data_IF_658247074466
#
_entry.id   IF_658247074466
#
_cell.length_a   1.000
_cell.length_b   1.000
_cell.length_c   1.000
_cell.angle_alpha   90.00
_cell.angle_beta   90.00
_cell.angle_gamma   90.00
#
_symmetry.space_group_name_H-M   'P 1'
#
loop_
_entity.id
_entity.type
_entity.pdbx_description
1 polymer ?
2 water ?
#
# COMPACT_ATOMS: atom_id res chain seq x y z
N UNK A 5 5.53 -15.39 -13.70
CA UNK A 5 5.12 -14.01 -13.48
C UNK A 5 4.69 -13.81 -12.03
N UNK A 6 5.57 -13.19 -11.23
CA UNK A 6 5.30 -13.01 -9.82
C UNK A 6 5.00 -11.57 -9.47
N UNK A 7 3.72 -11.21 -9.38
CA UNK A 7 3.37 -9.84 -9.07
C UNK A 7 3.60 -9.57 -7.59
N UNK A 8 3.82 -8.30 -7.27
CA UNK A 8 3.90 -7.87 -5.88
C UNK A 8 3.03 -6.63 -5.75
N UNK A 9 2.18 -6.63 -4.74
CA UNK A 9 1.31 -5.51 -4.39
C UNK A 9 1.74 -5.01 -3.01
N UNK A 10 1.81 -3.70 -2.86
CA UNK A 10 2.06 -3.09 -1.56
C UNK A 10 0.87 -2.20 -1.23
N UNK A 11 0.44 -2.23 0.03
CA UNK A 11 -0.77 -1.52 0.44
C UNK A 11 -0.47 -0.71 1.68
N UNK A 12 -0.76 0.59 1.61
CA UNK A 12 -0.85 1.42 2.78
C UNK A 12 -2.32 1.45 3.15
N UNK A 13 -2.73 0.84 4.27
CA UNK A 13 -4.16 0.67 4.54
C UNK A 13 -4.84 1.88 5.18
N UNK A 14 -4.12 2.97 5.46
CA UNK A 14 -4.71 4.17 6.04
C UNK A 14 -5.79 4.74 5.12
N UNK A 15 -6.66 5.58 5.70
CA UNK A 15 -7.74 6.16 4.90
C UNK A 15 -7.22 7.00 3.74
N UNK A 16 -6.09 7.67 3.91
CA UNK A 16 -5.44 8.32 2.77
C UNK A 16 -4.29 7.48 2.23
N UNK A 17 -4.43 6.16 2.25
CA UNK A 17 -3.40 5.26 1.79
C UNK A 17 -3.50 5.03 0.30
N UNK A 18 -2.91 3.93 -0.14
CA UNK A 18 -2.80 3.68 -1.56
C UNK A 18 -2.37 2.23 -1.78
N UNK A 19 -2.48 1.79 -3.03
CA UNK A 19 -2.05 0.47 -3.45
C UNK A 19 -1.02 0.63 -4.57
N UNK A 20 0.08 -0.10 -4.46
CA UNK A 20 1.09 -0.12 -5.53
C UNK A 20 1.14 -1.52 -6.11
N UNK A 21 1.18 -1.58 -7.44
CA UNK A 21 1.23 -2.83 -8.18
C UNK A 21 2.53 -2.87 -8.97
N UNK A 22 3.38 -3.87 -8.68
CA UNK A 22 4.64 -4.10 -9.39
C UNK A 22 4.55 -5.42 -10.15
N UNK A 23 4.57 -5.35 -11.45
CA UNK A 23 4.67 -6.52 -12.31
C UNK A 23 6.08 -6.62 -12.88
N UNK A 24 6.58 -7.83 -13.11
CA UNK A 24 7.92 -7.95 -13.70
C UNK A 24 7.95 -7.39 -15.12
N UNK A 25 9.04 -6.71 -15.44
CA UNK A 25 9.28 -6.17 -16.79
C UNK A 25 8.17 -5.20 -17.19
N UNK A 26 7.65 -4.45 -16.22
CA UNK A 26 6.64 -3.43 -16.50
C UNK A 26 6.89 -2.27 -15.56
N UNK A 27 6.53 -1.04 -15.95
CA UNK A 27 6.63 0.09 -15.03
C UNK A 27 5.73 -0.09 -13.84
N UNK A 28 6.08 0.49 -12.70
CA UNK A 28 5.23 0.39 -11.52
C UNK A 28 3.94 1.18 -11.68
N UNK A 29 2.92 0.82 -10.91
CA UNK A 29 1.68 1.57 -10.88
C UNK A 29 1.27 1.81 -9.44
N UNK A 30 0.58 2.93 -9.21
CA UNK A 30 0.08 3.22 -7.87
C UNK A 30 -1.31 3.81 -8.00
N UNK A 31 -2.15 3.55 -6.98
CA UNK A 31 -3.57 3.89 -6.97
C UNK A 31 -3.94 4.43 -5.61
N UNK A 32 -4.52 5.63 -5.55
CA UNK A 32 -5.10 6.12 -4.30
C UNK A 32 -6.22 5.20 -3.84
N UNK A 33 -6.28 4.94 -2.55
CA UNK A 33 -7.38 4.15 -2.03
C UNK A 33 -8.69 4.91 -2.20
N UNK A 34 -9.69 4.32 -2.85
CA UNK A 34 -10.96 5.03 -3.03
C UNK A 34 -11.68 5.28 -1.71
N UNK A 35 -12.37 6.41 -1.63
CA UNK A 35 -13.14 6.83 -0.47
C UNK A 35 -14.61 6.95 -0.82
N UNK A 36 -15.46 6.88 0.20
CA UNK A 36 -16.88 7.17 0.00
C UNK A 36 -17.10 8.66 -0.26
N UNK A 37 -18.27 8.99 -0.79
CA UNK A 37 -18.67 10.38 -1.03
C UNK A 37 -19.54 10.92 0.11
N UNK A 38 -18.94 11.04 1.30
CA UNK A 38 -19.70 11.36 2.52
C UNK A 38 -20.05 12.84 2.65
N UNK A 46 -12.18 10.39 3.73
CA UNK A 46 -11.96 10.12 5.16
C UNK A 46 -12.56 8.78 5.58
N UNK A 47 -13.34 8.15 4.70
CA UNK A 47 -13.80 6.78 4.91
C UNK A 47 -13.47 5.94 3.68
N UNK A 48 -12.79 4.81 3.89
CA UNK A 48 -12.47 3.90 2.80
C UNK A 48 -13.75 3.27 2.24
N UNK A 49 -13.72 2.98 0.94
CA UNK A 49 -14.87 2.43 0.21
C UNK A 49 -14.57 0.96 -0.11
N UNK A 50 -15.13 0.05 0.69
CA UNK A 50 -14.83 -1.37 0.53
C UNK A 50 -15.24 -1.90 -0.85
N UNK A 51 -16.43 -1.50 -1.32
CA UNK A 51 -16.87 -1.97 -2.63
C UNK A 51 -15.88 -1.55 -3.74
N UNK A 52 -15.40 -0.31 -3.68
CA UNK A 52 -14.51 0.18 -4.73
C UNK A 52 -13.11 -0.43 -4.62
N UNK A 53 -12.66 -0.73 -3.39
CA UNK A 53 -11.41 -1.45 -3.21
C UNK A 53 -11.49 -2.84 -3.83
N UNK A 54 -12.58 -3.55 -3.56
CA UNK A 54 -12.74 -4.89 -4.13
C UNK A 54 -12.70 -4.83 -5.65
N UNK A 55 -13.45 -3.89 -6.24
CA UNK A 55 -13.50 -3.76 -7.69
C UNK A 55 -12.15 -3.39 -8.29
N UNK A 56 -11.42 -2.49 -7.63
CA UNK A 56 -10.06 -2.20 -8.07
C UNK A 56 -9.20 -3.45 -8.08
N UNK A 57 -9.18 -4.19 -6.96
CA UNK A 57 -8.39 -5.43 -6.91
C UNK A 57 -8.80 -6.42 -7.99
N UNK A 58 -10.11 -6.60 -8.19
CA UNK A 58 -10.60 -7.55 -9.19
C UNK A 58 -10.20 -7.13 -10.58
N UNK A 59 -10.14 -5.82 -10.83
CA UNK A 59 -9.79 -5.34 -12.15
C UNK A 59 -8.37 -5.71 -12.53
N UNK A 60 -7.50 -6.02 -11.56
CA UNK A 60 -6.12 -6.39 -11.87
C UNK A 60 -6.01 -7.73 -12.56
N UNK A 61 -6.99 -8.62 -12.38
CA UNK A 61 -6.93 -9.99 -12.87
C UNK A 61 -5.60 -10.64 -12.47
N UNK A 62 -5.21 -10.42 -11.22
CA UNK A 62 -3.93 -10.92 -10.75
C UNK A 62 -3.95 -12.45 -10.62
N UNK A 63 -2.80 -13.10 -10.77
CA UNK A 63 -2.75 -14.55 -10.48
C UNK A 63 -3.19 -14.83 -9.04
N UNK A 64 -3.95 -15.92 -8.87
CA UNK A 64 -4.40 -16.27 -7.54
C UNK A 64 -3.19 -16.53 -6.66
N UNK A 65 -3.26 -16.11 -5.41
CA UNK A 65 -2.14 -16.24 -4.49
C UNK A 65 -1.07 -15.17 -4.63
N UNK A 66 -1.25 -14.19 -5.53
CA UNK A 66 -0.33 -13.08 -5.66
C UNK A 66 -0.02 -12.49 -4.29
N UNK A 67 1.25 -12.19 -4.05
CA UNK A 67 1.66 -11.76 -2.72
C UNK A 67 1.34 -10.29 -2.54
N UNK A 68 0.73 -9.95 -1.41
CA UNK A 68 0.39 -8.59 -1.04
C UNK A 68 1.03 -8.28 0.30
N UNK A 69 1.77 -7.20 0.36
CA UNK A 69 2.40 -6.75 1.60
C UNK A 69 1.59 -5.57 2.09
N UNK A 70 1.13 -5.63 3.33
CA UNK A 70 0.25 -4.61 3.90
C UNK A 70 0.93 -4.01 5.11
N UNK A 71 1.10 -2.70 5.12
CA UNK A 71 1.70 -2.07 6.28
C UNK A 71 0.84 -2.26 7.50
N UNK A 72 1.46 -2.67 8.60
CA UNK A 72 0.74 -2.78 9.87
C UNK A 72 0.36 -1.40 10.39
N UNK A 73 -0.94 -1.14 10.47
CA UNK A 73 -1.43 0.13 10.98
C UNK A 73 -1.08 0.27 12.45
N UNK A 74 -0.41 1.37 12.81
CA UNK A 74 -0.20 1.71 14.20
C UNK A 74 -0.68 3.15 14.39
N UNK A 75 -1.50 3.41 15.41
CA UNK A 75 -2.09 4.74 15.58
C UNK A 75 -1.24 5.67 16.41
N UNK A 76 -1.44 6.97 16.16
CA UNK A 76 -0.75 7.98 16.94
C UNK A 76 -1.00 7.75 18.43
N UNK A 77 0.00 7.95 19.29
CA UNK A 77 -0.25 7.84 20.73
C UNK A 77 -1.36 8.76 21.20
N UNK A 78 -1.52 9.88 20.50
CA UNK A 78 -2.47 10.94 20.84
C UNK A 78 -3.76 10.80 20.04
N UNK A 79 -4.38 9.62 20.05
CA UNK A 79 -5.61 9.42 19.30
C UNK A 79 -6.69 8.82 20.19
N UNK A 80 -7.92 9.30 20.01
CA UNK A 80 -9.02 8.91 20.85
C UNK A 80 -9.43 7.47 20.63
N UNK A 81 -10.53 7.09 21.28
CA UNK A 81 -11.01 5.73 21.20
C UNK A 81 -11.63 5.42 19.84
N UNK A 82 -12.36 6.38 19.27
CA UNK A 82 -12.85 6.21 17.91
C UNK A 82 -11.72 6.32 16.89
N UNK A 83 -10.60 6.95 17.25
CA UNK A 83 -9.47 6.99 16.34
C UNK A 83 -8.74 5.67 16.25
N UNK A 84 -8.61 4.96 17.37
CA UNK A 84 -8.02 3.63 17.34
C UNK A 84 -8.97 2.62 16.69
N UNK A 85 -10.27 2.83 16.91
CA UNK A 85 -11.27 1.95 16.27
C UNK A 85 -11.19 2.11 14.75
N UNK A 86 -10.92 3.33 14.29
CA UNK A 86 -10.93 3.60 12.85
C UNK A 86 -9.70 3.02 12.17
N UNK A 87 -8.53 3.09 12.84
CA UNK A 87 -7.35 2.50 12.25
C UNK A 87 -7.41 0.98 12.19
N UNK A 88 -7.98 0.35 13.23
CA UNK A 88 -8.16 -1.10 13.19
C UNK A 88 -9.19 -1.52 12.18
N UNK A 89 -10.26 -0.73 12.03
CA UNK A 89 -11.28 -1.06 11.04
C UNK A 89 -10.71 -1.07 9.64
N UNK A 90 -9.99 -0.01 9.28
CA UNK A 90 -9.40 0.05 7.94
C UNK A 90 -8.37 -1.02 7.68
N UNK A 91 -7.53 -1.32 8.67
CA UNK A 91 -6.58 -2.40 8.52
C UNK A 91 -7.31 -3.74 8.42
N UNK A 92 -8.34 -3.93 9.24
CA UNK A 92 -9.09 -5.18 9.18
C UNK A 92 -9.82 -5.36 7.86
N UNK A 93 -10.38 -4.27 7.32
CA UNK A 93 -11.08 -4.33 6.04
C UNK A 93 -10.14 -4.74 4.91
N UNK A 94 -8.95 -4.14 4.88
CA UNK A 94 -7.97 -4.54 3.86
C UNK A 94 -7.57 -6.01 4.01
N UNK A 95 -7.28 -6.46 5.24
CA UNK A 95 -6.91 -7.86 5.43
C UNK A 95 -8.04 -8.77 4.96
N UNK A 96 -9.25 -8.47 5.39
CA UNK A 96 -10.40 -9.30 5.01
C UNK A 96 -10.61 -9.31 3.51
N UNK A 97 -10.58 -8.13 2.89
CA UNK A 97 -10.72 -8.07 1.43
C UNK A 97 -9.64 -8.92 0.75
N UNK A 98 -8.37 -8.75 1.15
CA UNK A 98 -7.28 -9.40 0.42
C UNK A 98 -7.32 -10.92 0.59
N UNK A 99 -7.56 -11.39 1.81
CA UNK A 99 -7.63 -12.83 2.05
C UNK A 99 -8.83 -13.42 1.33
N UNK A 100 -9.98 -12.76 1.44
CA UNK A 100 -11.16 -13.22 0.71
C UNK A 100 -10.96 -13.22 -0.80
N UNK A 101 -10.12 -12.33 -1.32
CA UNK A 101 -9.91 -12.27 -2.77
C UNK A 101 -8.83 -13.23 -3.27
N UNK A 102 -8.33 -14.12 -2.41
CA UNK A 102 -7.38 -15.14 -2.83
C UNK A 102 -5.91 -14.75 -2.77
N UNK A 103 -5.59 -13.55 -2.30
CA UNK A 103 -4.19 -13.14 -2.24
C UNK A 103 -3.49 -13.76 -1.06
N UNK A 104 -2.15 -13.84 -1.17
CA UNK A 104 -1.32 -14.22 -0.04
C UNK A 104 -0.87 -12.96 0.66
N UNK A 105 -1.27 -12.80 1.92
CA UNK A 105 -1.18 -11.52 2.62
C UNK A 105 -0.07 -11.61 3.66
N UNK A 106 0.85 -10.67 3.61
CA UNK A 106 1.94 -10.57 4.56
C UNK A 106 1.88 -9.19 5.21
N UNK A 107 1.53 -9.10 6.48
CA UNK A 107 1.62 -7.83 7.20
C UNK A 107 3.07 -7.43 7.40
N UNK A 108 3.31 -6.13 7.33
CA UNK A 108 4.68 -5.60 7.38
C UNK A 108 4.73 -4.41 8.32
N UNK A 109 5.52 -4.48 9.39
CA UNK A 109 5.73 -3.27 10.21
C UNK A 109 6.30 -2.16 9.35
N UNK A 110 5.92 -0.92 9.67
CA UNK A 110 6.48 0.21 8.94
C UNK A 110 8.00 0.25 9.06
N UNK A 111 8.55 -0.22 10.19
CA UNK A 111 9.99 -0.24 10.37
C UNK A 111 10.69 -1.10 9.32
N UNK A 112 9.98 -2.08 8.74
CA UNK A 112 10.62 -3.04 7.87
C UNK A 112 11.13 -2.37 6.59
N UNK A 113 10.26 -1.66 5.88
CA UNK A 113 10.70 -0.98 4.67
C UNK A 113 11.43 0.32 4.99
N UNK A 114 11.04 1.00 6.06
CA UNK A 114 11.72 2.23 6.46
C UNK A 114 13.20 1.97 6.72
N UNK A 115 13.54 0.77 7.18
CA UNK A 115 14.93 0.46 7.49
C UNK A 115 15.76 0.18 6.24
N UNK A 116 15.15 -0.46 5.25
CA UNK A 116 15.86 -0.81 4.02
C UNK A 116 16.09 0.38 3.11
N UNK A 117 15.33 1.48 3.29
CA UNK A 117 15.41 2.64 2.43
C UNK A 117 15.78 3.91 3.19
N UNK A 118 16.61 3.78 4.22
CA UNK A 118 17.25 4.91 4.90
C UNK A 118 16.27 5.81 5.64
N UNK A 119 15.09 5.30 5.98
CA UNK A 119 14.06 6.15 6.58
C UNK A 119 13.91 5.89 8.08
N UNK A 127 11.14 12.94 7.59
CA UNK A 127 10.44 11.91 6.83
C UNK A 127 10.57 12.14 5.32
N UNK A 128 11.33 11.27 4.65
CA UNK A 128 11.72 11.47 3.27
C UNK A 128 11.14 10.43 2.32
N UNK A 129 10.04 9.77 2.72
CA UNK A 129 9.53 8.65 1.93
C UNK A 129 9.12 9.09 0.53
N UNK A 130 8.59 10.30 0.39
CA UNK A 130 8.15 10.77 -0.95
C UNK A 130 9.38 10.89 -1.87
N UNK A 131 10.44 11.56 -1.41
CA UNK A 131 11.66 11.71 -2.24
C UNK A 131 12.28 10.33 -2.50
N UNK A 132 12.32 9.47 -1.49
CA UNK A 132 12.94 8.12 -1.64
C UNK A 132 12.17 7.32 -2.69
N UNK A 133 10.83 7.40 -2.66
CA UNK A 133 9.98 6.70 -3.64
C UNK A 133 10.26 7.24 -5.06
N UNK A 134 10.43 8.56 -5.17
CA UNK A 134 10.69 9.21 -6.48
C UNK A 134 12.02 8.69 -7.05
N UNK A 135 13.02 8.55 -6.19
CA UNK A 135 14.36 8.06 -6.61
C UNK A 135 14.27 6.61 -7.12
N UNK A 136 13.50 5.76 -6.44
CA UNK A 136 13.40 4.33 -6.81
C UNK A 136 12.46 4.13 -8.02
N UNK A 137 11.47 5.00 -8.18
CA UNK A 137 10.46 4.91 -9.23
C UNK A 137 10.38 6.25 -9.96
N UNK A 138 11.43 6.60 -10.72
CA UNK A 138 11.45 7.92 -11.39
C UNK A 138 10.24 8.18 -12.26
N UNK A 139 9.75 7.17 -12.97
CA UNK A 139 8.60 7.38 -13.84
C UNK A 139 7.34 7.77 -13.10
N UNK A 140 7.34 7.76 -11.77
CA UNK A 140 6.17 8.14 -10.98
C UNK A 140 6.40 9.41 -10.17
N UNK A 141 7.54 10.08 -10.35
CA UNK A 141 7.86 11.20 -9.49
C UNK A 141 6.85 12.33 -9.63
N UNK A 142 6.24 12.49 -10.82
CA UNK A 142 5.19 13.49 -10.95
C UNK A 142 4.03 13.23 -10.00
N UNK A 143 3.84 11.99 -9.59
CA UNK A 143 2.72 11.61 -8.74
C UNK A 143 3.04 11.72 -7.26
N UNK A 144 4.27 12.09 -6.91
CA UNK A 144 4.73 12.15 -5.53
C UNK A 144 5.16 13.57 -5.13
N UNK A 145 4.72 14.58 -5.89
CA UNK A 145 5.22 15.93 -5.67
C UNK A 145 4.63 16.59 -4.43
N UNK A 146 3.41 16.22 -4.04
CA UNK A 146 2.69 16.96 -3.02
C UNK A 146 2.62 16.17 -1.71
N UNK A 147 2.39 16.90 -0.62
CA UNK A 147 2.36 16.29 0.70
C UNK A 147 1.23 15.27 0.82
N UNK A 148 0.19 15.42 0.00
CA UNK A 148 -0.90 14.45 -0.03
C UNK A 148 -0.47 13.12 -0.59
N UNK A 149 0.68 13.05 -1.29
CA UNK A 149 1.12 11.82 -1.92
C UNK A 149 1.87 10.90 -0.98
N UNK A 150 1.79 11.15 0.33
CA UNK A 150 2.51 10.31 1.28
C UNK A 150 2.06 8.85 1.18
N UNK A 151 0.74 8.62 1.08
CA UNK A 151 0.23 7.27 1.01
C UNK A 151 0.70 6.54 -0.24
N UNK A 152 0.75 7.25 -1.37
CA UNK A 152 1.30 6.67 -2.59
C UNK A 152 2.75 6.27 -2.38
N UNK A 153 3.52 7.10 -1.70
CA UNK A 153 4.93 6.81 -1.48
C UNK A 153 5.10 5.57 -0.62
N UNK A 154 4.34 5.49 0.49
CA UNK A 154 4.46 4.35 1.38
C UNK A 154 4.07 3.05 0.67
N UNK A 155 3.02 3.09 -0.15
CA UNK A 155 2.59 1.90 -0.86
C UNK A 155 3.69 1.40 -1.79
N UNK A 156 4.35 2.33 -2.49
CA UNK A 156 5.43 1.95 -3.41
C UNK A 156 6.63 1.37 -2.66
N UNK A 157 7.00 2.00 -1.54
CA UNK A 157 8.12 1.50 -0.74
C UNK A 157 7.82 0.10 -0.20
N UNK A 158 6.59 -0.11 0.27
CA UNK A 158 6.21 -1.43 0.77
C UNK A 158 6.32 -2.46 -0.33
N UNK A 159 5.83 -2.12 -1.53
CA UNK A 159 5.96 -3.03 -2.65
C UNK A 159 7.43 -3.29 -3.00
N UNK A 160 8.24 -2.22 -3.06
CA UNK A 160 9.66 -2.39 -3.35
C UNK A 160 10.29 -3.31 -2.32
N UNK A 161 9.98 -3.08 -1.05
CA UNK A 161 10.48 -3.96 0.01
C UNK A 161 10.06 -5.42 -0.24
N UNK A 162 8.80 -5.65 -0.58
CA UNK A 162 8.32 -7.01 -0.76
C UNK A 162 8.84 -7.68 -2.02
N UNK A 163 9.31 -6.91 -2.98
CA UNK A 163 9.89 -7.51 -4.18
C UNK A 163 11.20 -8.22 -3.83
N UNK A 164 11.92 -7.73 -2.84
CA UNK A 164 13.12 -8.37 -2.36
C UNK A 164 14.33 -8.00 -3.19
N UNK A 165 15.48 -8.47 -2.73
CA UNK A 165 16.75 -8.28 -3.41
C UNK A 165 17.04 -9.53 -4.20
N UNK A 166 17.20 -9.40 -5.51
CA UNK A 166 17.27 -10.56 -6.38
C UNK A 166 18.06 -10.20 -7.65
N UNK A 167 18.95 -11.09 -8.08
CA UNK A 167 19.64 -10.87 -9.34
C UNK A 167 18.77 -11.35 -10.50
N UNK A 168 19.11 -10.93 -11.72
CA UNK A 168 18.38 -11.39 -12.89
C UNK A 168 18.75 -12.83 -13.27
#
# INVERSE_FOLDING_TARGET
AHMNAGWVIGVDPDTSGALALLKPNQPPQVFDSPHLKVLVGKGVRKRLDAKAIVQLLKSFEAPIGTTVYVEQSTPYPQDGKQGWWSGGFGYGMWIGILVASGFSVIPVPSSAWKSEFQLTKERSNKDYSRQVASQLFPSLSSLLKRKKDHGRAEALLIAAYGKGIKINSDS
#
